data_IF_675524966851
#
_entry.id   IF_675524966851
#
_cell.length_a   1.000
_cell.length_b   1.000
_cell.length_c   1.000
_cell.angle_alpha   90.00
_cell.angle_beta   90.00
_cell.angle_gamma   90.00
#
_symmetry.space_group_name_H-M   'P 1'
#
loop_
_entity.id
_entity.type
_entity.pdbx_description
1 polymer ?
#
# COMPACT_ATOMS: atom_id res chain seq x y z
N UNK A 1 34.67 23.64 -3.60
CA UNK A 1 35.56 22.91 -4.36
C UNK A 1 36.82 23.43 -3.54
N UNK A 2 37.63 21.69 -3.91
CA UNK A 2 38.71 21.09 -2.48
C UNK A 2 40.03 21.93 -2.87
N UNK A 3 40.39 21.89 -1.65
CA UNK A 3 41.63 23.01 -1.98
C UNK A 3 42.72 22.30 -2.89
N UNK A 4 43.04 21.20 -3.23
CA UNK A 4 43.79 20.48 -4.65
C UNK A 4 43.17 20.94 -5.58
N UNK A 5 42.14 21.20 -5.70
CA UNK A 5 41.28 21.29 -7.06
C UNK A 5 41.62 23.03 -7.45
N UNK A 6 41.62 23.78 -6.56
CA UNK A 6 42.08 25.18 -6.64
C UNK A 6 43.64 24.83 -6.89
N UNK A 7 44.14 24.57 -6.72
CA UNK A 7 45.93 24.69 -6.43
C UNK A 7 46.04 24.08 -8.46
N UNK A 8 45.37 23.27 -8.80
CA UNK A 8 45.11 22.69 -9.78
C UNK A 8 45.17 23.34 -10.99
N UNK A 9 43.80 24.70 -10.86
CA UNK A 9 44.02 25.53 -11.42
C UNK A 9 44.44 27.09 -11.20
N UNK A 10 45.04 27.42 -9.99
CA UNK A 10 45.81 27.60 -10.32
C UNK A 10 47.65 27.42 -11.04
N UNK A 11 47.95 26.57 -10.82
CA UNK A 11 49.19 25.89 -11.68
C UNK A 11 48.92 26.29 -13.24
N UNK A 12 47.72 26.05 -13.94
CA UNK A 12 47.28 25.81 -15.07
C UNK A 12 47.62 27.36 -15.61
N UNK A 13 47.01 28.36 -14.78
CA UNK A 13 47.00 29.53 -14.81
C UNK A 13 48.55 30.54 -14.85
N UNK A 14 49.36 30.04 -14.37
CA UNK A 14 50.91 30.85 -13.79
C UNK A 14 51.53 30.52 -14.68
N UNK A 15 51.32 29.42 -15.73
CA UNK A 15 52.64 29.33 -16.52
C UNK A 15 54.34 29.14 -16.08
N UNK A 16 54.39 29.35 -14.84
CA UNK A 16 55.73 27.89 -14.19
C UNK A 16 55.48 27.63 -13.16
N UNK A 17 55.57 26.28 -13.68
CA UNK A 17 55.32 24.90 -12.57
C UNK A 17 56.10 25.02 -10.97
N UNK A 18 55.47 25.67 -10.02
CA UNK A 18 56.07 25.57 -9.03
C UNK A 18 55.04 24.90 -7.86
N UNK A 19 55.68 23.35 -7.87
CA UNK A 19 54.41 22.71 -6.79
C UNK A 19 54.52 22.91 -5.21
N UNK A 20 55.91 23.48 -4.93
CA UNK A 20 56.02 23.38 -3.25
C UNK A 20 55.53 24.65 -3.10
N UNK A 21 55.33 25.93 -4.16
CA UNK A 21 54.86 26.98 -3.36
C UNK A 21 53.44 27.44 -3.48
N UNK A 22 52.76 26.44 -4.68
CA UNK A 22 51.28 26.56 -4.67
C UNK A 22 50.84 25.18 -4.08
N UNK A 23 51.80 24.65 -3.33
CA UNK A 23 50.97 23.54 -2.67
C UNK A 23 51.27 24.09 -0.71
N UNK A 24 52.07 24.81 -0.52
CA UNK A 24 52.66 25.67 0.35
C UNK A 24 51.04 26.90 0.53
N UNK A 25 51.11 27.62 -0.28
CA UNK A 25 49.60 28.81 -0.82
C UNK A 25 47.81 27.87 -0.62
N UNK A 26 48.00 26.77 -1.05
CA UNK A 26 46.39 26.22 -0.69
C UNK A 26 46.43 25.24 0.24
N UNK A 27 47.91 25.20 1.45
CA UNK A 27 47.54 23.97 1.99
C UNK A 27 47.16 22.92 1.82
N UNK A 28 47.75 22.28 0.71
CA UNK A 28 47.54 20.70 0.68
C UNK A 28 49.17 20.67 0.07
N UNK A 29 48.97 19.09 0.12
CA UNK A 29 49.95 17.77 -0.09
C UNK A 29 50.87 18.23 -1.28
N UNK A 30 51.84 18.96 -1.16
CA UNK A 30 52.33 18.90 -2.78
C UNK A 30 52.72 17.51 -3.58
N UNK A 31 53.02 16.36 -3.02
CA UNK A 31 53.16 15.32 -4.12
C UNK A 31 52.10 14.63 -4.37
N UNK A 32 50.56 14.44 -3.90
CA UNK A 32 49.37 14.72 -4.37
C UNK A 32 49.00 15.81 -5.46
N UNK A 33 49.21 16.98 -5.39
CA UNK A 33 49.37 17.90 -6.40
C UNK A 33 50.17 17.52 -7.75
N UNK A 34 51.90 17.55 -7.25
CA UNK A 34 52.03 17.09 -8.69
C UNK A 34 51.83 15.98 -9.12
N UNK A 35 51.40 14.94 -8.08
CA UNK A 35 50.94 13.28 -9.23
C UNK A 35 49.36 13.68 -10.00
N UNK A 36 48.43 14.47 -8.85
CA UNK A 36 47.40 14.84 -9.93
C UNK A 36 47.17 15.90 -11.07
N UNK A 37 48.69 16.96 -10.89
CA UNK A 37 48.47 17.79 -12.36
C UNK A 37 49.62 17.14 -13.44
N UNK A 38 50.27 15.93 -13.00
CA UNK A 38 50.78 14.80 -14.41
C UNK A 38 49.51 14.04 -14.76
N UNK A 39 48.96 13.83 -14.06
CA UNK A 39 47.82 12.50 -14.63
C UNK A 39 47.73 11.25 -14.18
N UNK A 40 48.59 11.07 -13.10
CA UNK A 40 49.02 10.00 -12.44
C UNK A 40 48.30 9.64 -11.49
N UNK A 41 47.28 10.59 -10.81
CA UNK A 41 46.29 10.42 -10.18
C UNK A 41 45.17 10.91 -10.32
N UNK A 42 43.59 10.23 -10.47
CA UNK A 42 42.61 10.91 -10.84
C UNK A 42 41.72 10.97 -9.68
N UNK A 43 41.18 12.18 -9.23
CA UNK A 43 39.91 12.47 -8.71
C UNK A 43 39.13 11.38 -7.93
N UNK A 44 39.82 10.69 -6.38
CA UNK A 44 39.12 9.52 -6.11
C UNK A 44 37.57 9.26 -6.14
N UNK A 45 36.98 10.28 -6.64
CA UNK A 45 35.11 10.39 -6.77
C UNK A 45 35.47 10.09 -7.58
N UNK A 46 35.96 10.36 -9.51
CA UNK A 46 35.44 9.89 -10.38
C UNK A 46 35.67 8.74 -10.57
N UNK A 47 36.82 8.30 -10.01
CA UNK A 47 37.30 6.83 -10.36
C UNK A 47 36.30 5.57 -9.62
N UNK A 48 36.06 5.90 -8.47
CA UNK A 48 36.01 4.73 -7.79
C UNK A 48 34.31 4.26 -8.34
N UNK A 49 33.42 5.25 -9.11
CA UNK A 49 32.29 4.88 -10.14
C UNK A 49 32.46 4.19 -11.22
N UNK A 50 33.54 4.45 -12.00
CA UNK A 50 34.15 4.15 -13.17
C UNK A 50 34.50 2.24 -13.06
N UNK A 51 35.19 2.59 -12.27
CA UNK A 51 35.80 1.53 -12.25
C UNK A 51 34.92 0.49 -11.34
N UNK A 52 34.27 0.26 -10.75
CA UNK A 52 33.53 -0.88 -9.82
C UNK A 52 32.23 -1.11 -10.42
N UNK A 53 31.54 -0.33 -11.35
CA UNK A 53 30.11 -0.71 -11.48
C UNK A 53 30.65 -1.76 -13.11
N UNK A 54 30.25 -3.05 -13.17
CA UNK A 54 30.26 -3.89 -13.94
C UNK A 54 29.72 -3.62 -15.54
N UNK A 55 28.70 -2.33 -15.56
CA UNK A 55 28.19 -1.94 -16.98
C UNK A 55 29.14 -0.75 -17.01
N UNK A 56 29.23 -0.81 -18.48
CA UNK A 56 29.41 0.55 -18.83
C UNK A 56 28.47 1.76 -18.91
N UNK A 57 28.97 3.16 -18.91
CA UNK A 57 28.05 4.20 -19.08
C UNK A 57 26.89 4.24 -19.83
N UNK A 58 27.40 3.84 -20.54
CA UNK A 58 26.82 3.69 -21.94
C UNK A 58 25.48 2.80 -21.64
N UNK A 59 25.98 1.39 -21.44
CA UNK A 59 25.30 0.14 -21.32
C UNK A 59 23.98 0.21 -19.78
N UNK A 60 24.74 1.28 -18.87
CA UNK A 60 23.31 1.77 -17.98
C UNK A 60 22.68 2.64 -18.45
N UNK A 61 22.61 3.15 -19.35
CA UNK A 61 21.67 4.15 -19.77
C UNK A 61 20.81 3.69 -21.06
N UNK A 62 21.58 2.68 -21.76
CA UNK A 62 20.45 2.13 -22.31
C UNK A 62 19.60 1.15 -21.78
N UNK A 63 20.05 0.43 -20.41
CA UNK A 63 19.08 -0.53 -19.47
C UNK A 63 18.16 0.44 -18.91
N UNK A 64 18.77 2.10 -18.32
CA UNK A 64 17.30 2.63 -17.47
C UNK A 64 16.26 2.82 -19.05
N UNK A 65 16.69 3.51 -20.61
CA UNK A 65 16.03 3.42 -21.32
C UNK A 65 14.73 2.53 -21.97
N UNK A 66 15.52 0.74 -21.74
CA UNK A 66 14.56 -0.03 -21.96
C UNK A 66 13.58 -0.44 -20.60
N UNK A 67 14.30 0.02 -19.46
CA UNK A 67 13.32 -0.24 -18.14
C UNK A 67 11.94 0.64 -18.21
N UNK A 68 12.26 2.15 -18.57
CA UNK A 68 11.16 2.98 -19.33
C UNK A 68 10.30 2.79 -20.31
N UNK A 69 10.58 1.86 -20.98
CA UNK A 69 9.95 1.92 -22.01
C UNK A 69 9.20 0.58 -21.66
N UNK A 70 10.06 -0.54 -20.78
CA UNK A 70 8.84 -1.63 -20.12
C UNK A 70 7.87 -0.97 -19.09
N UNK A 71 8.21 -0.18 -18.53
CA UNK A 71 7.30 0.66 -17.17
C UNK A 71 6.34 1.24 -18.12
N UNK A 72 6.45 2.10 -19.07
CA UNK A 72 5.23 2.85 -20.14
C UNK A 72 4.35 1.45 -20.99
N UNK A 73 4.61 0.67 -20.58
CA UNK A 73 4.01 -0.19 -21.50
C UNK A 73 3.11 -1.38 -20.09
N UNK A 74 2.92 -0.77 -19.26
CA UNK A 74 2.65 -1.49 -18.11
C UNK A 74 3.03 -2.57 -17.65
N UNK A 75 4.47 -2.96 -17.72
CA UNK A 75 5.26 -4.46 -17.25
C UNK A 75 6.24 -3.66 -16.61
N UNK A 76 6.69 -3.26 -15.39
CA UNK A 76 7.24 -2.08 -14.90
C UNK A 76 8.62 -4.04 -14.28
N UNK A 77 9.91 -3.95 -14.71
CA UNK A 77 11.14 -5.14 -14.21
C UNK A 77 10.84 -5.22 -12.74
N UNK A 78 10.63 -6.71 -12.89
CA UNK A 78 11.51 -6.55 -11.10
C UNK A 78 13.10 -6.76 -10.92
N UNK A 79 13.19 -6.63 -9.55
CA UNK A 79 14.87 -6.50 -9.34
C UNK A 79 15.50 -7.85 -10.03
N UNK A 80 14.37 -8.96 -9.51
CA UNK A 80 15.14 -9.90 -10.78
C UNK A 80 15.61 -10.00 -12.37
N UNK A 81 14.54 -9.62 -13.11
CA UNK A 81 14.48 -9.15 -14.29
C UNK A 81 15.79 -7.95 -14.53
N UNK A 82 15.61 -7.04 -13.68
CA UNK A 82 16.92 -6.18 -13.81
C UNK A 82 18.14 -6.70 -13.98
N UNK A 83 18.22 -7.30 -12.61
CA UNK A 83 19.59 -8.31 -12.33
C UNK A 83 19.62 -9.26 -13.77
N UNK A 84 18.63 -9.89 -14.61
CA UNK A 84 18.80 -10.76 -15.57
C UNK A 84 19.75 -9.61 -17.11
N UNK A 85 18.69 -8.69 -17.11
CA UNK A 85 19.13 -8.13 -18.43
C UNK A 85 20.57 -7.32 -17.77
N UNK A 86 21.51 -7.25 -16.92
CA UNK A 86 22.74 -7.02 -16.45
C UNK A 86 23.56 -7.74 -16.85
N UNK A 87 23.08 -9.10 -16.27
CA UNK A 87 24.02 -10.34 -16.62
C UNK A 87 23.76 -10.71 -18.25
N UNK A 88 22.77 -10.51 -18.63
CA UNK A 88 22.60 -10.65 -20.22
C UNK A 88 23.66 -9.68 -20.93
N UNK A 89 23.88 -8.69 -20.45
CA UNK A 89 24.74 -7.26 -21.19
C UNK A 89 26.25 -7.51 -20.85
N UNK A 90 26.36 -7.89 -19.82
CA UNK A 90 27.67 -8.31 -19.56
C UNK A 90 28.70 -8.99 -19.66
N UNK A 91 27.72 -10.43 -19.39
CA UNK A 91 27.70 -11.52 -19.88
C UNK A 91 28.52 -12.59 -18.64
N UNK A 92 28.04 -11.42 -17.63
CA UNK A 92 29.21 -12.15 -16.47
C UNK A 92 28.16 -12.09 -15.31
N UNK A 93 28.41 -12.60 -14.17
CA UNK A 93 26.93 -12.70 -12.93
C UNK A 93 27.39 -11.37 -12.35
N UNK A 94 26.24 -11.28 -12.07
CA UNK A 94 25.95 -9.88 -11.45
C UNK A 94 25.96 -10.02 -9.98
N UNK A 95 26.55 -9.35 -9.02
CA UNK A 95 25.97 -10.17 -7.38
C UNK A 95 24.80 -9.44 -6.75
N UNK A 96 24.00 -9.80 -6.05
CA UNK A 96 22.52 -10.26 -5.67
C UNK A 96 22.42 -8.56 -5.41
N UNK A 97 23.42 -7.49 -4.68
CA UNK A 97 22.79 -6.34 -4.38
C UNK A 97 22.69 -5.18 -5.23
N UNK A 98 23.48 -5.60 -6.88
CA UNK A 98 23.74 -4.82 -7.69
C UNK A 98 22.63 -4.16 -8.42
N UNK A 99 21.43 -4.71 -8.51
CA UNK A 99 20.33 -4.45 -9.02
C UNK A 99 19.34 -3.26 -8.08
N UNK A 100 19.70 -2.96 -6.81
CA UNK A 100 19.26 -2.21 -5.54
C UNK A 100 20.61 -1.37 -5.90
N UNK A 101 21.88 -1.21 -6.08
CA UNK A 101 22.64 -0.06 -5.90
C UNK A 101 22.11 0.89 -7.41
N UNK A 102 22.06 -0.01 -8.55
CA UNK A 102 21.21 0.49 -9.94
C UNK A 102 20.16 1.23 -9.94
N UNK A 103 19.05 0.62 -8.94
CA UNK A 103 17.83 1.33 -8.74
C UNK A 103 17.57 2.73 -7.88
N UNK A 104 19.36 2.60 -6.89
CA UNK A 104 19.23 3.80 -6.19
C UNK A 104 19.66 4.94 -6.54
N UNK A 105 20.91 4.72 -7.95
CA UNK A 105 21.86 5.24 -8.73
C UNK A 105 21.11 5.99 -9.78
N UNK A 106 20.08 5.44 -10.49
CA UNK A 106 19.08 6.01 -11.29
C UNK A 106 17.55 6.24 -10.90
N UNK A 107 17.44 6.22 -9.43
CA UNK A 107 16.06 7.17 -8.96
C UNK A 107 15.20 7.99 -9.57
N UNK A 108 15.84 8.56 -9.85
CA UNK A 108 15.15 9.81 -10.36
C UNK A 108 14.98 9.73 -12.12
N UNK A 109 15.47 8.69 -12.67
CA UNK A 109 15.38 9.07 -14.34
C UNK A 109 14.02 7.59 -14.55
N UNK A 110 14.27 6.14 -13.30
CA UNK A 110 13.47 5.02 -13.13
C UNK A 110 12.45 5.63 -11.99
N UNK A 111 11.19 5.88 -12.62
CA UNK A 111 10.23 6.55 -11.89
C UNK A 111 9.47 5.16 -11.55
N UNK A 112 10.21 4.72 -10.09
CA UNK A 112 10.06 3.24 -9.62
C UNK A 112 8.54 3.56 -8.79
N UNK A 113 7.22 3.84 -9.44
CA UNK A 113 5.95 3.70 -9.23
C UNK A 113 5.35 2.08 -9.93
N UNK A 114 5.99 1.38 -9.08
CA UNK A 114 5.81 -0.21 -9.36
C UNK A 114 4.88 -0.38 -8.96
N UNK A 115 3.73 0.28 -8.42
CA UNK A 115 2.24 -0.05 -8.30
C UNK A 115 1.37 0.91 -8.29
N UNK A 116 1.49 2.27 -8.69
CA UNK A 116 0.44 3.22 -8.32
C UNK A 116 -0.43 3.49 -9.23
N UNK A 117 -0.39 3.36 -10.52
CA UNK A 117 -1.49 3.26 -11.77
C UNK A 117 -2.39 2.21 -11.83
N UNK A 118 -1.52 0.88 -12.51
CA UNK A 118 -3.11 -0.14 -12.12
C UNK A 118 -3.45 -0.65 -10.96
N UNK A 119 -2.67 -1.03 -10.11
CA UNK A 119 -3.18 -1.39 -8.44
C UNK A 119 -4.20 -0.70 -7.66
N UNK A 120 -3.87 0.68 -7.81
CA UNK A 120 -4.83 1.43 -7.33
C UNK A 120 -6.42 1.63 -8.30
N UNK A 121 -5.77 1.30 -9.42
CA UNK A 121 -7.75 1.16 -10.42
C UNK A 121 -8.02 -0.10 -10.12
N UNK A 122 -6.88 -1.39 -9.98
CA UNK A 122 -7.71 -2.67 -9.22
C UNK A 122 -8.07 -2.51 -8.25
N UNK A 123 -7.95 -1.72 -6.99
CA UNK A 123 -8.39 -1.54 -5.47
C UNK A 123 -9.30 -0.99 -5.48
N UNK A 124 -9.40 0.36 -6.55
CA UNK A 124 -10.65 1.44 -6.45
C UNK A 124 -11.64 0.27 -7.37
N UNK A 125 -11.47 -0.89 -8.46
CA UNK A 125 -12.43 -1.52 -8.57
C UNK A 125 -12.68 -2.80 -8.04
N UNK A 126 -12.32 -3.50 -7.16
CA UNK A 126 -12.28 -3.85 -5.71
C UNK A 126 -13.85 -3.42 -4.89
N UNK A 127 -14.89 -4.40 -4.39
CA UNK A 127 -15.96 -4.02 -4.02
C UNK A 127 -15.15 -3.76 -2.13
N UNK A 128 -14.71 -2.99 -2.21
CA UNK A 128 -14.53 -2.07 -0.65
C UNK A 128 -15.12 -3.17 0.51
N UNK A 129 -16.29 -2.48 0.15
CA UNK A 129 -17.48 -2.64 1.31
C UNK A 129 -17.90 -4.12 1.57
N UNK A 130 -17.80 -4.84 0.38
CA UNK A 130 -18.22 -6.33 0.37
C UNK A 130 -16.96 -7.18 1.03
N UNK A 131 -15.33 -6.49 0.54
CA UNK A 131 -14.67 -7.01 1.77
C UNK A 131 -14.27 -6.68 3.08
N UNK A 132 -14.83 -5.96 3.36
CA UNK A 132 -15.22 -5.10 4.55
C UNK A 132 -16.30 -5.83 5.53
N UNK A 133 -17.34 -6.34 4.99
CA UNK A 133 -17.97 -6.57 5.61
C UNK A 133 -17.93 -8.34 6.24
N UNK A 134 -17.23 -9.20 5.26
CA UNK A 134 -16.44 -10.23 5.61
C UNK A 134 -15.72 -10.44 6.59
N UNK A 135 -14.53 -9.27 6.89
CA UNK A 135 -13.50 -9.16 7.62
C UNK A 135 -14.54 -8.86 8.88
N UNK A 136 -15.61 -7.70 9.27
CA UNK A 136 -16.16 -7.30 10.16
C UNK A 136 -16.85 -8.38 10.94
N UNK A 137 -17.23 -9.25 10.07
CA UNK A 137 -18.13 -10.94 10.52
C UNK A 137 -17.45 -11.60 11.32
N UNK A 138 -16.46 -11.52 10.77
CA UNK A 138 -15.05 -12.32 11.27
C UNK A 138 -14.64 -12.09 12.65
N UNK A 139 -14.54 -10.39 12.33
CA UNK A 139 -14.18 -10.01 13.92
C UNK A 139 -15.22 -9.64 14.79
N UNK A 140 -16.38 -9.94 14.42
CA UNK A 140 -17.53 -9.89 15.51
C UNK A 140 -18.03 -10.98 15.86
N UNK A 141 -17.59 -11.99 15.14
CA UNK A 141 -17.36 -13.77 15.45
C UNK A 141 -16.50 -13.75 16.66
N UNK A 142 -15.41 -13.61 16.25
CA UNK A 142 -14.21 -13.91 17.25
C UNK A 142 -14.00 -12.71 18.61
N UNK A 143 -14.53 -11.24 18.14
CA UNK A 143 -14.23 -10.65 19.23
C UNK A 143 -13.25 -9.71 18.93
N UNK A 144 -12.21 -10.36 17.95
CA UNK A 144 -11.06 -9.80 18.44
C UNK A 144 -10.05 -10.41 19.05
N UNK A 145 -10.64 -11.36 19.53
CA UNK A 145 -9.44 -12.43 20.88
C UNK A 145 -8.30 -13.19 20.04
N UNK A 146 -8.93 -13.46 18.97
CA UNK A 146 -7.97 -14.72 17.82
C UNK A 146 -7.28 -13.62 16.61
N UNK A 147 -5.79 -13.50 16.31
CA UNK A 147 -5.31 -13.44 15.07
C UNK A 147 -5.65 -14.06 13.94
N UNK A 148 -6.24 -13.17 13.23
CA UNK A 148 -6.08 -13.70 11.87
C UNK A 148 -5.30 -14.48 11.32
N UNK A 149 -5.33 -15.53 10.96
CA UNK A 149 -4.26 -16.68 10.37
C UNK A 149 -4.37 -16.41 8.82
N UNK A 150 -3.50 -16.76 7.80
CA UNK A 150 -3.26 -16.79 6.12
C UNK A 150 -3.98 -17.57 6.31
N UNK A 151 -4.61 -19.11 6.78
CA UNK A 151 -5.54 -19.87 5.97
C UNK A 151 -6.89 -19.36 6.02
N UNK A 152 -7.43 -18.74 7.33
CA UNK A 152 -8.87 -18.11 7.67
C UNK A 152 -8.73 -16.51 6.61
N UNK A 153 -8.24 -15.93 6.50
CA UNK A 153 -7.34 -14.93 5.54
C UNK A 153 -7.87 -14.86 3.91
N UNK A 154 -7.24 -16.74 3.52
CA UNK A 154 -7.85 -17.00 2.19
C UNK A 154 -9.45 -17.06 1.78
N UNK A 155 -9.43 -18.22 2.84
CA UNK A 155 -10.95 -18.06 3.27
C UNK A 155 -12.16 -17.27 3.00
N UNK A 156 -11.95 -16.23 3.89
CA UNK A 156 -12.13 -14.93 3.81
C UNK A 156 -12.74 -14.05 2.70
N UNK A 157 -11.01 -14.21 2.21
CA UNK A 157 -10.56 -13.22 1.03
C UNK A 157 -11.58 -14.48 -0.44
N UNK A 158 -11.68 -15.89 -0.60
CA UNK A 158 -12.35 -16.20 -1.67
C UNK A 158 -13.66 -15.86 -1.52
N UNK A 159 -14.44 -15.94 -0.32
CA UNK A 159 -15.97 -15.75 -0.29
C UNK A 159 -16.09 -14.33 -0.77
N UNK A 160 -15.61 -13.30 -0.24
CA UNK A 160 -15.65 -12.41 -0.22
C UNK A 160 -15.31 -11.95 -1.92
N UNK A 161 -14.46 -11.90 -2.52
CA UNK A 161 -13.84 -11.82 -4.19
C UNK A 161 -15.21 -12.54 -5.09
N UNK A 162 -14.89 -13.95 -4.86
CA UNK A 162 -16.37 -14.82 -5.79
C UNK A 162 -17.60 -13.46 -5.28
N UNK A 163 -18.14 -13.11 -4.38
CA UNK A 163 -19.33 -12.70 -3.91
C UNK A 163 -18.97 -11.11 -4.47
N UNK A 164 -18.08 -10.88 -5.06
CA UNK A 164 -17.58 -9.43 -5.61
C UNK A 164 -17.72 -9.35 -7.14
N UNK A 165 -17.51 -10.74 -7.55
CA UNK A 165 -17.41 -10.92 -9.26
C UNK A 165 -19.28 -11.37 -10.06
N UNK A 166 -20.01 -10.30 -9.58
CA UNK A 166 -21.38 -10.15 -10.41
C UNK A 166 -21.53 -9.94 -11.31
N UNK A 167 -22.37 -10.59 -12.28
CA UNK A 167 -22.81 -9.94 -13.81
C UNK A 167 -22.38 -8.40 -13.54
N UNK A 168 -23.59 -7.75 -13.26
CA UNK A 168 -23.78 -6.53 -12.85
C UNK A 168 -22.04 -5.34 -12.63
N UNK A 169 -21.85 -6.39 -11.30
CA UNK A 169 -20.26 -5.11 -10.88
C UNK A 169 -19.58 -5.28 -12.69
N UNK A 170 -19.27 -6.77 -12.84
CA UNK A 170 -18.30 -6.68 -14.00
C UNK A 170 -18.93 -5.76 -14.96
N UNK A 171 -20.33 -5.64 -15.32
CA UNK A 171 -20.65 -5.00 -17.04
C UNK A 171 -20.90 -3.62 -15.87
N UNK A 172 -21.26 -2.93 -14.67
CA UNK A 172 -20.41 -1.33 -14.90
C UNK A 172 -19.33 -1.54 -14.52
N UNK A 173 -17.83 -2.25 -14.42
CA UNK A 173 -16.70 -1.65 -14.66
C UNK A 173 -16.78 -1.42 -16.16
N UNK A 174 -17.20 -2.30 -16.94
CA UNK A 174 -17.27 -2.40 -18.85
C UNK A 174 -17.92 -0.67 -19.08
N UNK A 175 -18.89 -0.24 -18.15
CA UNK A 175 -19.80 1.01 -18.57
C UNK A 175 -19.04 2.18 -18.11
N UNK A 176 -17.64 1.78 -17.48
CA UNK A 176 -17.42 3.24 -17.05
C UNK A 176 -16.45 3.22 -18.20
N UNK A 177 -16.23 2.38 -18.86
CA UNK A 177 -14.54 2.54 -20.21
C UNK A 177 -15.29 2.61 -21.58
N UNK A 178 -16.80 2.78 -21.47
CA UNK A 178 -17.69 2.84 -22.66
C UNK A 178 -17.40 1.66 -23.89
N UNK A 179 -16.86 0.49 -22.97
CA UNK A 179 -16.75 -0.62 -23.89
C UNK A 179 -17.87 -1.24 -23.95
N UNK A 180 -18.63 -1.76 -23.15
CA UNK A 180 -19.91 -2.28 -23.09
C UNK A 180 -20.77 -1.75 -21.97
N UNK A 181 -22.00 -1.67 -22.75
CA UNK A 181 -22.50 -1.20 -23.59
C UNK A 181 -21.54 0.08 -24.45
N UNK A 182 -21.49 -0.27 -25.74
CA UNK A 182 -20.64 0.72 -26.35
C UNK A 182 -20.92 2.14 -26.45
N UNK A 183 -20.24 3.37 -25.38
CA UNK A 183 -20.33 4.16 -25.18
C UNK A 183 -19.19 5.45 -25.61
N UNK A 184 -18.36 5.93 -26.07
CA UNK A 184 -17.36 6.86 -26.47
C UNK A 184 -17.65 7.79 -24.97
N UNK A 185 -18.90 8.41 -25.29
CA UNK A 185 -18.46 9.85 -24.16
C UNK A 185 -18.63 9.64 -22.76
N UNK A 186 -18.81 8.37 -22.19
CA UNK A 186 -17.78 8.18 -21.00
C UNK A 186 -16.63 8.39 -20.20
N UNK A 187 -15.73 8.56 -21.58
CA UNK A 187 -14.47 8.77 -21.42
C UNK A 187 -13.97 10.11 -21.56
N UNK A 188 -15.43 11.25 -22.33
CA UNK A 188 -14.87 12.49 -22.49
C UNK A 188 -15.52 13.01 -21.27
N UNK A 189 -16.31 12.43 -20.50
CA UNK A 189 -16.97 13.01 -19.35
C UNK A 189 -15.61 13.13 -18.05
N UNK A 190 -15.15 12.04 -17.99
CA UNK A 190 -13.97 11.65 -17.09
C UNK A 190 -12.29 12.85 -17.28
N UNK A 191 -12.34 13.04 -18.59
CA UNK A 191 -11.64 14.10 -18.94
C UNK A 191 -11.53 15.78 -18.23
N UNK A 192 -13.09 16.21 -18.61
CA UNK A 192 -13.35 17.08 -17.93
C UNK A 192 -13.82 17.49 -16.72
N UNK A 193 -13.90 16.47 -15.89
CA UNK A 193 -14.09 16.68 -14.17
C UNK A 193 -13.22 16.27 -13.32
N UNK A 194 -11.44 16.65 -14.18
CA UNK A 194 -10.84 16.48 -12.66
C UNK A 194 -10.59 17.73 -11.69
N UNK A 195 -11.54 18.73 -11.69
CA UNK A 195 -11.30 19.82 -11.16
C UNK A 195 -12.19 20.03 -9.72
N UNK A 196 -12.62 19.34 -9.27
CA UNK A 196 -13.84 19.19 -8.28
C UNK A 196 -13.89 18.35 -7.33
N UNK A 197 -14.26 18.39 -6.13
CA UNK A 197 -13.67 18.15 -4.35
C UNK A 197 -14.60 17.34 -3.94
N UNK A 198 -14.21 16.83 -3.02
CA UNK A 198 -14.41 15.92 -1.80
C UNK A 198 -15.80 16.55 -1.39
N UNK A 199 -16.76 15.66 -0.44
CA UNK A 199 -17.20 15.70 0.36
C UNK A 199 -18.34 14.45 0.93
N UNK A 200 -17.94 13.68 1.88
CA UNK A 200 -18.79 13.02 2.60
C UNK A 200 -19.64 13.53 3.25
N UNK A 201 -20.73 12.91 3.27
CA UNK A 201 -22.11 13.65 4.22
C UNK A 201 -22.50 12.64 5.02
N UNK A 202 -21.65 12.89 6.12
CA UNK A 202 -22.67 11.90 7.87
C UNK A 202 -24.00 12.36 7.47
N UNK A 203 -25.11 11.50 7.68
CA UNK A 203 -26.13 10.79 7.84
C UNK A 203 -26.84 10.50 9.13
N UNK A 204 -27.30 11.78 10.42
CA UNK A 204 -27.94 11.63 11.60
C UNK A 204 -28.38 10.97 12.29
N UNK A 205 -27.89 10.19 13.62
CA UNK A 205 -28.74 9.65 14.48
C UNK A 205 -30.11 10.46 14.65
N UNK A 206 -30.82 9.36 14.63
CA UNK A 206 -32.31 10.23 15.54
C UNK A 206 -33.29 8.89 16.15
N UNK A 207 -33.84 9.22 17.55
CA UNK A 207 -34.11 8.47 18.86
C UNK A 207 -34.71 7.48 18.72
N UNK A 208 -34.23 6.66 19.30
CA UNK A 208 -34.50 5.26 20.45
C UNK A 208 -35.37 5.05 21.56
N UNK A 209 -36.57 5.63 21.74
CA UNK A 209 -37.57 5.32 22.82
C UNK A 209 -37.92 3.95 23.03
N UNK A 210 -36.72 2.90 23.23
CA UNK A 210 -37.42 1.88 24.05
C UNK A 210 -36.22 2.03 25.53
N UNK A 211 -36.68 1.44 26.36
CA UNK A 211 -36.26 1.63 27.28
C UNK A 211 -34.84 0.62 27.47
N UNK A 212 -33.83 0.92 27.17
CA UNK A 212 -32.24 0.82 27.74
C UNK A 212 -32.14 -0.44 28.72
N UNK A 213 -32.20 -2.11 28.74
CA UNK A 213 -31.83 -2.74 29.94
C UNK A 213 -32.70 -2.46 30.90
N UNK A 214 -34.16 -2.83 30.24
CA UNK A 214 -34.94 -2.94 31.22
C UNK A 214 -35.24 -3.91 32.85
N UNK A 215 -35.38 -3.33 33.97
CA UNK A 215 -34.96 -4.42 34.93
C UNK A 215 -36.39 -5.49 35.12
N UNK A 216 -36.04 -6.75 35.60
CA UNK A 216 -37.00 -7.80 35.62
C UNK A 216 -38.47 -6.96 36.97
N UNK A 217 -37.90 -5.86 37.41
CA UNK A 217 -38.61 -5.37 38.01
C UNK A 217 -39.77 -4.24 37.33
N UNK A 218 -39.22 -3.57 36.43
CA UNK A 218 -40.39 -2.57 35.59
C UNK A 218 -40.79 -3.03 34.40
N UNK A 219 -40.49 -4.46 33.90
CA UNK A 219 -41.24 -5.50 32.92
C UNK A 219 -42.71 -5.67 33.76
N UNK A 220 -42.16 -6.11 34.64
CA UNK A 220 -43.34 -6.83 36.13
C UNK A 220 -44.71 -5.53 36.21
N UNK A 221 -43.49 -4.26 36.14
CA UNK A 221 -44.69 -3.15 36.72
C UNK A 221 -45.68 -2.87 35.36
N UNK A 222 -44.94 -3.31 34.12
CA UNK A 222 -45.59 -2.91 32.84
C UNK A 222 -46.80 -3.94 32.43
N UNK A 223 -46.49 -4.88 32.84
CA UNK A 223 -47.42 -6.15 32.58
C UNK A 223 -48.51 -6.12 33.74
N UNK A 224 -47.95 -5.43 34.92
CA UNK A 224 -49.54 -5.58 36.10
C UNK A 224 -50.49 -4.02 35.56
N UNK A 225 -49.62 -3.38 34.92
CA UNK A 225 -50.39 -2.07 34.66
C UNK A 225 -51.50 -2.16 33.48
N UNK A 226 -50.83 -3.11 32.41
CA UNK A 226 -51.60 -3.14 31.64
C UNK A 226 -52.51 -4.55 31.83
N UNK A 227 -52.52 -5.31 32.62
CA UNK A 227 -53.28 -5.81 33.15
C UNK A 227 -54.65 -5.48 33.94
N UNK A 228 -54.36 -4.51 34.26
CA UNK A 228 -55.38 -3.60 35.06
C UNK A 228 -56.25 -2.68 34.44
N UNK A 229 -55.44 -2.15 33.27
CA UNK A 229 -56.10 -1.14 32.40
C UNK A 229 -56.03 -1.52 31.09
N UNK A 230 -57.07 -1.49 30.48
CA UNK A 230 -57.08 -1.87 28.95
C UNK A 230 -56.57 -0.44 28.36
N UNK A 231 -55.21 -0.29 28.33
CA UNK A 231 -54.62 0.99 27.60
C UNK A 231 -53.48 0.76 26.58
N UNK A 232 -54.25 0.68 25.07
CA UNK A 232 -53.40 0.10 24.25
C UNK A 232 -52.22 0.98 24.16
N UNK A 233 -51.70 1.94 24.55
CA UNK A 233 -50.33 2.57 24.87
C UNK A 233 -49.37 1.71 25.44
N UNK A 234 -49.81 1.43 26.78
CA UNK A 234 -48.94 0.20 27.24
C UNK A 234 -48.60 -1.00 26.99
N UNK A 235 -49.98 -1.30 26.12
CA UNK A 235 -49.89 -2.72 25.44
C UNK A 235 -48.51 -2.90 24.24
N UNK A 236 -48.71 -1.56 23.00
CA UNK A 236 -47.87 -0.93 22.53
C UNK A 236 -46.21 -1.22 22.93
N UNK A 237 -46.02 -0.65 24.12
CA UNK A 237 -44.73 0.05 25.17
C UNK A 237 -44.32 -1.63 25.25
N UNK A 238 -45.11 -2.70 25.75
CA UNK A 238 -44.69 -3.65 26.24
C UNK A 238 -44.40 -4.59 25.21
N UNK A 239 -45.05 -4.56 23.83
CA UNK A 239 -44.63 -5.67 22.43
C UNK A 239 -43.17 -5.15 22.44
N UNK A 240 -43.39 -3.83 22.43
CA UNK A 240 -41.80 -3.34 21.93
C UNK A 240 -40.34 -3.63 22.57
N UNK A 241 -40.84 -3.39 23.62
CA UNK A 241 -39.39 -4.37 24.98
C UNK A 241 -39.47 -5.62 24.73
N UNK A 242 -40.72 -6.36 24.26
CA UNK A 242 -40.51 -7.83 24.33
C UNK A 242 -39.96 -8.19 22.92
N UNK A 243 -39.93 -7.17 21.75
CA UNK A 243 -39.22 -7.71 20.73
C UNK A 243 -38.11 -6.85 20.66
N UNK A 244 -37.47 -6.33 21.70
CA UNK A 244 -36.34 -5.53 21.88
C UNK A 244 -35.71 -6.39 22.52
N UNK A 245 -36.10 -7.20 23.52
CA UNK A 245 -35.17 -7.97 24.14
C UNK A 245 -35.44 -9.43 23.77
N UNK A 246 -36.18 -9.74 22.64
CA UNK A 246 -36.09 -10.98 22.25
C UNK A 246 -35.00 -10.73 20.97
N UNK A 247 -34.77 -9.74 20.24
CA UNK A 247 -33.46 -9.36 19.26
C UNK A 247 -32.12 -9.67 20.43
N UNK A 248 -32.02 -9.02 21.77
CA UNK A 248 -31.01 -8.81 22.50
C UNK A 248 -30.54 -10.10 22.94
N UNK A 249 -31.26 -11.37 23.50
CA UNK A 249 -31.46 -12.34 23.89
C UNK A 249 -30.77 -13.45 22.40
N UNK A 250 -31.39 -13.03 21.05
CA UNK A 250 -30.86 -13.38 20.10
C UNK A 250 -29.72 -12.87 19.07
N UNK A 251 -29.17 -11.97 19.72
CA UNK A 251 -27.70 -11.57 19.70
C UNK A 251 -27.04 -12.07 20.65
N UNK A 252 -26.87 -12.13 22.12
CA UNK A 252 -26.47 -13.11 23.05
C UNK A 252 -25.98 -14.34 22.71
N UNK A 253 -27.05 -14.83 22.17
CA UNK A 253 -26.94 -16.18 21.49
C UNK A 253 -26.05 -16.65 20.56
N UNK A 254 -26.42 -15.69 19.53
CA UNK A 254 -25.41 -15.95 18.25
C UNK A 254 -24.19 -15.28 18.90
N UNK A 255 -23.53 -14.40 19.82
CA UNK A 255 -22.30 -14.33 19.96
C UNK A 255 -21.47 -15.31 21.23
N UNK A 256 -22.66 -15.97 21.86
CA UNK A 256 -21.69 -16.78 23.03
C UNK A 256 -21.76 -18.08 22.02
N UNK A 257 -22.61 -18.58 21.14
CA UNK A 257 -22.25 -19.43 19.87
C UNK A 257 -20.42 -19.22 19.08
N UNK A 258 -20.64 -17.78 18.87
CA UNK A 258 -19.27 -17.17 17.72
C UNK A 258 -18.03 -17.40 19.07
N UNK A 259 -17.90 -17.32 20.10
CA UNK A 259 -17.21 -17.45 21.44
C UNK A 259 -16.31 -18.58 21.32
N UNK A 260 -17.89 -19.52 21.81
CA UNK A 260 -17.09 -21.12 21.75
C UNK A 260 -16.72 -21.95 20.69
N UNK A 261 -17.49 -21.35 19.52
CA UNK A 261 -16.36 -21.85 18.31
C UNK A 261 -15.14 -21.20 18.39
N UNK A 262 -14.37 -20.20 18.44
CA UNK A 262 -13.37 -19.12 18.43
C UNK A 262 -12.97 -20.14 19.46
N UNK A 263 -13.05 -20.15 20.86
CA UNK A 263 -11.96 -21.46 21.76
C UNK A 263 -11.81 -22.40 20.83
N UNK A 264 -12.96 -23.48 20.69
CA UNK A 264 -13.09 -24.47 19.78
C UNK A 264 -11.44 -24.94 18.75
N UNK A 265 -11.68 -23.75 18.10
CA UNK A 265 -10.80 -23.17 17.10
C UNK A 265 -9.63 -23.37 17.53
N UNK A 266 -8.92 -22.15 18.73
CA UNK A 266 -7.40 -21.85 18.99
C UNK A 266 -7.23 -23.30 19.71
N UNK A 267 -8.14 -23.98 20.36
CA UNK A 267 -7.30 -25.12 21.27
C UNK A 267 -7.14 -26.34 19.80
N UNK A 268 -7.51 -26.20 18.88
CA UNK A 268 -7.24 -27.14 17.42
C UNK A 268 -5.70 -26.24 17.15
N UNK A 269 -5.81 -24.80 17.02
CA UNK A 269 -4.50 -24.53 16.77
C UNK A 269 -3.25 -24.84 17.19
N UNK A 270 -3.49 -24.56 18.81
CA UNK A 270 -2.28 -24.86 19.75
C UNK A 270 -2.06 -26.42 19.89
N UNK A 271 -3.06 -27.67 19.73
CA UNK A 271 -2.67 -29.18 19.29
C UNK A 271 -2.16 -29.19 18.01
N UNK A 272 -2.09 -28.59 17.11
CA UNK A 272 -1.48 -28.37 15.67
C UNK A 272 0.28 -27.99 15.59
N UNK A 273 -0.01 -26.77 16.49
CA UNK A 273 1.46 -26.41 16.68
C UNK A 273 2.51 -26.87 17.31
N UNK A 274 1.93 -27.96 18.41
CA UNK A 274 3.16 -28.96 18.97
C UNK A 274 3.58 -30.04 17.86
#
# INVERSE_FOLDING_TARGET
MAAIDKALEFLKTSGSINYAATAKKFECDETTLHRRHQGKQRARRDDDSLYKSRLSKQQEQDLVTYIRKLSLRGIPPTLSMIRNFAQDIAKIEVGKNWPYSFVQRHRNEIDCTWFDGFDIARRRADNASRYRAYFDLWTSQTQGLTGLSKREFWVLFWGALEASFTPENIASGWRRTGLKPFDPDVVLSQVSKNTDDDSDVESGLDDSIALQEPTARELRRLVVKQSSVSSDTGARKLKRTLESLQAEVELLRHENQGLRETIIREKQRRQRGV
#
